data_IF_637681417238
#
_entry.id   IF_637681417238
#
_cell.length_a   1.000
_cell.length_b   1.000
_cell.length_c   1.000
_cell.angle_alpha   90.00
_cell.angle_beta   90.00
_cell.angle_gamma   90.00
#
_symmetry.space_group_name_H-M   'P 1'
#
loop_
_entity.id
_entity.type
_entity.pdbx_description
1 polymer ?
#
# COMPACT_ATOMS: atom_id res chain seq x y z
N UNK A 1 -4.01 -34.12 -16.55
CA UNK A 1 -3.13 -34.81 -15.23
C UNK A 1 -1.90 -34.39 -14.69
N UNK A 2 -0.44 -34.81 -15.25
CA UNK A 2 0.89 -34.60 -15.12
C UNK A 2 0.73 -32.87 -15.36
N UNK A 3 0.61 -31.98 -15.37
CA UNK A 3 0.82 -30.39 -15.60
C UNK A 3 0.39 -29.82 -14.25
N UNK A 4 -0.45 -30.71 -13.31
CA UNK A 4 -1.01 -29.83 -12.08
C UNK A 4 0.24 -29.91 -10.94
N UNK A 5 1.00 -30.95 -11.12
CA UNK A 5 1.67 -31.76 -10.52
C UNK A 5 2.90 -30.55 -10.62
N UNK A 6 3.34 -30.03 -11.30
CA UNK A 6 4.43 -29.57 -11.35
C UNK A 6 4.33 -28.10 -10.45
N UNK A 7 3.32 -27.68 -10.32
CA UNK A 7 2.77 -26.29 -9.81
C UNK A 7 2.87 -26.38 -8.01
N UNK A 8 2.46 -27.56 -7.73
CA UNK A 8 2.68 -27.92 -6.71
C UNK A 8 3.85 -27.93 -5.64
N UNK A 9 4.85 -28.51 -6.39
CA UNK A 9 6.09 -28.95 -5.91
C UNK A 9 6.92 -27.85 -5.59
N UNK A 10 7.18 -26.46 -6.52
CA UNK A 10 7.85 -25.34 -6.54
C UNK A 10 7.28 -24.17 -5.24
N UNK A 11 5.98 -25.12 -4.53
CA UNK A 11 5.92 -24.20 -3.06
C UNK A 11 6.69 -24.99 -1.99
N UNK A 12 7.27 -26.19 -2.27
CA UNK A 12 7.60 -26.61 -0.79
C UNK A 12 8.97 -26.35 -0.54
N UNK A 13 9.82 -26.10 -1.57
CA UNK A 13 11.46 -25.49 -1.21
C UNK A 13 11.83 -24.40 -0.62
N UNK A 14 11.24 -23.83 0.27
CA UNK A 14 12.03 -22.38 0.84
C UNK A 14 11.57 -22.49 2.62
N UNK A 15 12.25 -23.06 2.67
CA UNK A 15 12.89 -23.48 4.54
C UNK A 15 13.53 -22.54 4.53
N UNK A 16 13.26 -21.23 4.89
CA UNK A 16 14.29 -20.24 5.21
C UNK A 16 15.23 -20.18 6.44
N UNK A 17 16.59 -19.73 6.09
CA UNK A 17 17.47 -19.27 7.11
C UNK A 17 16.76 -17.58 7.49
N UNK A 18 16.93 -17.99 8.82
CA UNK A 18 16.71 -16.68 9.83
C UNK A 18 17.82 -15.30 9.27
N UNK A 19 17.50 -14.74 8.07
CA UNK A 19 18.00 -13.44 7.07
C UNK A 19 17.97 -12.16 8.02
N UNK A 20 18.52 -11.72 8.76
CA UNK A 20 18.69 -10.38 9.19
C UNK A 20 17.06 -9.44 7.89
N UNK A 21 16.76 -8.60 8.33
CA UNK A 21 16.10 -7.48 7.43
C UNK A 21 14.71 -7.85 7.43
N UNK A 22 14.35 -8.22 8.58
CA UNK A 22 12.51 -8.71 8.78
C UNK A 22 11.78 -7.30 8.56
N UNK A 23 12.43 -6.28 8.61
CA UNK A 23 11.63 -4.77 8.62
C UNK A 23 12.22 -3.51 7.36
N UNK A 24 13.24 -4.58 6.66
CA UNK A 24 13.35 -3.78 5.76
C UNK A 24 12.92 -3.02 4.29
N UNK A 25 11.91 -3.31 4.13
CA UNK A 25 10.78 -2.31 3.61
C UNK A 25 9.55 -2.06 4.37
N UNK A 26 9.79 -1.63 5.75
CA UNK A 26 8.61 -1.67 6.61
C UNK A 26 7.91 0.01 6.27
N UNK A 27 8.52 1.21 5.55
CA UNK A 27 8.31 2.47 5.39
C UNK A 27 7.03 1.77 3.65
N UNK A 28 7.33 1.12 2.50
CA UNK A 28 6.26 0.60 1.99
C UNK A 28 4.81 0.22 2.63
N UNK A 29 5.23 -0.48 4.05
CA UNK A 29 3.46 -0.87 4.02
C UNK A 29 2.69 -0.02 4.81
N UNK A 30 3.49 1.04 4.90
CA UNK A 30 2.79 2.72 5.40
C UNK A 30 1.76 2.85 4.49
N UNK A 31 1.70 2.46 3.27
CA UNK A 31 0.60 2.76 1.75
C UNK A 31 0.53 4.14 1.68
N UNK A 32 0.47 4.26 0.66
CA UNK A 32 0.34 6.00 -0.10
C UNK A 32 -0.96 6.77 -0.59
N UNK A 33 -1.87 6.05 0.66
CA UNK A 33 -3.14 6.63 0.17
C UNK A 33 -4.06 7.11 1.51
N UNK A 34 -3.99 8.41 1.76
CA UNK A 34 -5.00 8.74 3.26
C UNK A 34 -6.50 8.12 3.35
N UNK A 35 -6.76 7.27 1.62
CA UNK A 35 -7.92 6.63 1.68
C UNK A 35 -8.00 5.23 2.31
N UNK A 36 -6.42 4.92 1.33
CA UNK A 36 -6.27 3.57 1.98
C UNK A 36 -5.82 3.37 3.52
N UNK A 37 -5.27 4.64 3.92
CA UNK A 37 -4.77 4.70 5.43
C UNK A 37 -6.16 4.81 6.15
N UNK A 38 -7.06 5.52 5.92
CA UNK A 38 -8.60 5.67 6.91
C UNK A 38 -9.06 4.16 6.70
N UNK A 39 -8.96 2.78 6.00
CA UNK A 39 -9.29 1.48 5.53
C UNK A 39 -8.47 1.00 6.50
N UNK A 40 -7.61 0.90 6.74
CA UNK A 40 -6.10 -0.10 7.26
C UNK A 40 -5.64 -0.44 6.49
N UNK A 41 -5.26 0.14 4.87
CA UNK A 41 -5.00 -0.35 4.15
C UNK A 41 -5.96 -1.73 3.57
N UNK A 42 -6.88 -2.01 3.98
CA UNK A 42 -7.66 -3.25 3.42
C UNK A 42 -8.22 -3.36 1.93
N UNK A 43 -7.49 -2.39 0.97
CA UNK A 43 -8.50 -2.22 -0.25
C UNK A 43 -7.75 -2.67 -1.39
N UNK A 44 -7.27 -4.17 -1.08
CA UNK A 44 -6.44 -4.38 -2.27
C UNK A 44 -7.39 -5.05 -3.76
N UNK A 45 -9.10 -5.40 -3.19
CA UNK A 45 -9.94 -6.03 -3.75
C UNK A 45 -10.84 -4.02 -4.86
N UNK A 46 -10.29 -3.07 -3.86
CA UNK A 46 -11.47 -2.22 -4.39
C UNK A 46 -10.33 -1.19 -4.94
N UNK A 47 -9.47 -0.84 -4.81
CA UNK A 47 -8.68 0.57 -5.02
C UNK A 47 -8.35 0.23 -6.72
N UNK A 48 -9.00 1.48 -6.96
CA UNK A 48 -9.23 1.82 -8.98
C UNK A 48 -8.40 3.47 -9.30
N UNK A 49 -7.73 3.38 -7.94
CA UNK A 49 -6.60 4.52 -8.47
C UNK A 49 -5.32 4.31 -8.88
N UNK A 50 -4.67 5.52 -9.25
CA UNK A 50 -3.15 5.83 -9.10
C UNK A 50 -2.34 5.32 -7.66
N UNK A 51 -2.86 4.95 -6.72
CA UNK A 51 -2.38 4.09 -5.58
C UNK A 51 -2.62 2.97 -5.57
N UNK A 52 -3.12 1.81 -6.49
CA UNK A 52 -3.27 1.19 -6.27
C UNK A 52 -2.38 -0.06 -6.76
N UNK A 53 -1.13 0.71 -7.07
CA UNK A 53 -0.10 -0.23 -7.37
C UNK A 53 0.61 -0.64 -5.96
N UNK A 54 0.26 -0.27 -4.76
CA UNK A 54 1.34 -0.97 -3.24
C UNK A 54 0.51 -2.00 -3.08
N UNK A 55 -0.93 -2.01 -3.21
CA UNK A 55 -1.61 -3.23 -2.80
C UNK A 55 -2.11 -3.78 -3.33
N UNK A 56 -2.31 -3.98 -4.91
CA UNK A 56 -2.52 -4.76 -5.59
C UNK A 56 -2.28 -4.04 -7.22
N UNK A 57 -1.17 -3.97 -7.81
CA UNK A 57 -1.18 -3.48 -9.02
C UNK A 57 -1.85 -3.77 -10.19
N UNK A 58 -3.29 -4.71 -10.14
CA UNK A 58 -4.28 -5.40 -11.07
C UNK A 58 -5.01 -4.01 -10.73
N UNK A 59 -5.21 -3.21 -9.62
CA UNK A 59 -6.06 -2.00 -9.74
C UNK A 59 -5.69 -1.26 -10.90
N UNK A 60 -4.53 -0.47 -11.17
CA UNK A 60 -3.72 0.36 -12.11
C UNK A 60 -4.97 0.03 -13.78
N UNK A 61 -5.11 -0.93 -13.75
CA UNK A 61 -5.85 -1.00 -15.00
C UNK A 61 -7.26 -0.60 -15.34
N UNK A 62 -7.88 0.06 -14.44
CA UNK A 62 -8.85 0.47 -14.37
C UNK A 62 -8.84 2.07 -15.01
N UNK A 63 -7.71 2.25 -14.55
CA UNK A 63 -7.49 3.99 -15.13
C UNK A 63 -7.45 4.03 -16.49
N UNK A 64 -8.95 5.17 -17.04
CA UNK A 64 -9.30 5.26 -17.87
C UNK A 64 -8.98 7.04 -18.68
N UNK A 65 -8.52 7.93 -17.74
CA UNK A 65 -8.27 9.37 -17.71
C UNK A 65 -6.74 9.02 -16.99
N UNK A 66 -5.83 10.21 -17.22
CA UNK A 66 -4.70 10.73 -15.78
C UNK A 66 -4.50 10.71 -15.10
N UNK A 67 -4.47 10.48 -14.50
CA UNK A 67 -4.76 10.94 -12.69
C UNK A 67 -3.23 11.30 -11.90
N UNK A 68 -3.05 12.11 -11.32
CA UNK A 68 -2.27 13.04 -10.70
C UNK A 68 -2.78 12.15 -9.32
N UNK A 69 -1.51 11.45 -8.52
CA UNK A 69 -1.89 11.52 -6.92
C UNK A 69 -0.50 11.90 -6.41
N UNK A 70 -0.87 12.48 -5.01
CA UNK A 70 -0.07 13.28 -4.12
C UNK A 70 -0.55 12.90 -2.70
N UNK A 71 0.58 12.39 -1.93
CA UNK A 71 0.01 12.44 -0.42
C UNK A 71 1.77 13.13 0.25
N UNK A 72 1.26 13.73 1.70
CA UNK A 72 1.51 13.97 3.05
C UNK A 72 1.37 13.17 4.01
N UNK A 73 2.05 13.00 4.86
CA UNK A 73 2.42 12.57 6.17
C UNK A 73 2.94 12.53 7.06
N UNK A 74 2.66 13.54 7.96
CA UNK A 74 3.41 13.40 9.34
C UNK A 74 3.16 12.17 10.36
N UNK A 75 4.07 11.17 10.61
CA UNK A 75 4.53 9.92 10.56
C UNK A 75 4.50 10.22 12.22
N UNK A 76 4.02 10.05 13.30
CA UNK A 76 3.84 10.15 14.99
C UNK A 76 4.89 11.33 15.42
N UNK A 77 4.58 12.37 14.26
CA UNK A 77 5.45 13.44 14.40
C UNK A 77 7.23 13.37 14.46
N UNK A 78 7.47 12.05 14.10
CA UNK A 78 8.47 11.79 14.18
C UNK A 78 9.41 11.69 13.13
N UNK A 79 8.58 11.15 11.47
CA UNK A 79 8.76 11.03 10.23
C UNK A 79 8.41 11.35 9.08
N UNK A 80 8.24 12.08 8.22
CA UNK A 80 7.56 12.43 7.07
C UNK A 80 7.94 11.44 5.69
N UNK A 81 6.46 10.93 5.48
CA UNK A 81 6.22 10.26 4.21
C UNK A 81 5.48 10.55 3.49
N UNK A 82 6.22 10.75 2.00
CA UNK A 82 5.55 11.29 0.54
C UNK A 82 5.12 10.40 -0.56
N UNK A 83 4.11 10.98 -0.89
CA UNK A 83 4.23 9.99 -2.53
C UNK A 83 3.88 11.16 -3.28
N UNK A 84 4.07 10.98 -4.37
CA UNK A 84 3.78 11.09 -5.89
C UNK A 84 3.51 10.37 -6.99
N UNK A 85 2.87 9.93 -7.47
CA UNK A 85 2.10 9.05 -8.76
C UNK A 85 1.90 10.20 -9.81
N UNK A 86 1.64 8.95 -11.11
CA UNK A 86 1.60 9.76 -12.10
C UNK A 86 0.61 8.23 -13.05
N UNK A 87 -0.49 8.22 -13.24
CA UNK A 87 -1.20 7.08 -14.10
C UNK A 87 -1.78 7.35 -15.43
N UNK A 88 -1.88 6.68 -16.25
CA UNK A 88 -1.94 7.27 -17.12
C UNK A 88 -2.57 5.86 -17.84
N UNK A 89 -4.00 5.96 -19.09
CA UNK A 89 -4.39 4.80 -19.92
C UNK A 89 -2.86 4.69 -21.01
N UNK A 90 -2.97 3.51 -21.48
CA UNK A 90 -1.97 3.15 -22.80
C UNK A 90 -2.97 2.26 -23.50
N UNK A 91 -3.63 2.80 -24.11
CA UNK A 91 -5.03 2.26 -24.90
C UNK A 91 -5.80 1.81 -24.49
N UNK A 92 -6.66 0.22 -25.18
CA UNK A 92 -7.70 0.59 -24.69
C UNK A 92 -8.27 -0.62 -23.18
N UNK A 93 -6.76 -1.68 -23.46
CA UNK A 93 -6.76 -2.34 -22.30
C UNK A 93 -5.89 -2.36 -21.36
N UNK A 94 -4.55 -1.43 -21.53
CA UNK A 94 -3.92 -1.13 -20.62
C UNK A 94 -3.54 0.11 -20.06
N UNK A 95 -3.47 -0.01 -18.67
CA UNK A 95 -2.50 1.33 -18.05
C UNK A 95 -1.30 1.39 -17.74
N UNK A 96 -0.31 3.11 -17.50
CA UNK A 96 0.83 2.65 -16.95
C UNK A 96 0.77 3.38 -15.75
N UNK A 97 1.84 3.15 -14.90
CA UNK A 97 2.03 3.84 -13.79
C UNK A 97 3.17 4.27 -13.19
N UNK A 98 3.71 5.39 -12.73
CA UNK A 98 5.21 6.24 -12.53
C UNK A 98 4.95 6.56 -11.01
N UNK A 99 5.41 6.21 -9.92
CA UNK A 99 5.30 6.54 -8.48
C UNK A 99 6.58 6.37 -8.16
N UNK A 100 6.52 7.36 -7.03
CA UNK A 100 7.63 7.70 -5.67
C UNK A 100 7.17 7.97 -4.62
N UNK A 101 7.87 7.05 -3.64
CA UNK A 101 7.28 7.03 -2.08
C UNK A 101 8.79 7.83 -1.53
N UNK A 102 8.78 8.64 -0.47
CA UNK A 102 10.01 9.06 0.30
C UNK A 102 9.55 8.69 1.53
N UNK A 103 10.34 8.42 2.55
CA UNK A 103 9.79 8.43 3.80
C UNK A 103 11.71 8.74 4.85
N UNK A 104 11.27 9.31 5.47
CA UNK A 104 12.97 10.29 6.03
C UNK A 104 12.33 10.64 7.70
N UNK A 105 13.39 10.25 8.17
CA UNK A 105 13.26 10.81 9.32
C UNK A 105 15.03 11.54 9.93
N UNK A 106 14.82 13.00 9.91
CA UNK A 106 15.81 13.81 10.24
C UNK A 106 16.06 13.92 11.82
N UNK A 107 17.57 14.68 11.77
CA UNK A 107 17.61 15.23 12.85
C UNK A 107 18.09 14.05 13.98
N UNK A 108 18.76 12.62 13.50
CA UNK A 108 19.06 11.59 14.29
C UNK A 108 20.18 12.04 15.30
N UNK A 109 19.96 11.36 16.50
CA UNK A 109 21.25 11.97 17.11
C UNK A 109 22.43 10.88 17.26
N UNK A 110 23.54 11.34 16.80
CA UNK A 110 24.97 10.71 16.81
C UNK A 110 25.52 10.31 18.39
N UNK A 111 25.25 8.92 18.81
CA UNK A 111 25.54 9.08 20.06
C UNK A 111 27.44 8.37 19.82
N UNK A 112 28.02 9.50 20.52
CA UNK A 112 29.64 8.77 20.06
C UNK A 112 30.01 7.93 21.75
N UNK A 113 30.85 7.63 21.70
CA UNK A 113 31.83 6.28 22.24
C UNK A 113 31.76 6.64 23.42
N UNK A 114 32.27 7.82 24.12
CA UNK A 114 31.72 8.19 25.33
C UNK A 114 31.28 7.46 26.21
N UNK A 115 29.80 7.47 25.52
CA UNK A 115 28.41 7.10 26.44
C UNK A 115 28.45 5.85 26.64
N UNK A 116 29.71 4.79 26.23
CA UNK A 116 29.71 3.60 26.61
C UNK A 116 30.54 3.13 28.08
N UNK A 117 31.50 4.40 27.98
CA UNK A 117 32.75 4.36 29.20
C UNK A 117 32.22 5.19 30.61
N UNK A 118 31.26 6.16 30.23
CA UNK A 118 30.45 6.83 30.73
C UNK A 118 29.08 5.86 31.96
N UNK A 119 29.10 5.24 32.72
CA UNK A 119 28.03 4.52 33.61
C UNK A 119 27.24 5.50 34.18
N UNK A 120 27.31 6.62 34.71
CA UNK A 120 26.78 7.33 35.55
C UNK A 120 26.03 8.54 34.76
N UNK A 121 24.82 8.81 34.78
CA UNK A 121 23.85 9.79 33.99
C UNK A 121 24.18 11.47 33.87
N UNK A 122 24.42 11.43 35.47
CA UNK A 122 24.74 12.86 35.50
C UNK A 122 25.92 13.50 34.86
N UNK A 123 27.34 12.37 35.49
CA UNK A 123 28.57 12.35 34.24
C UNK A 123 28.07 12.60 32.95
N UNK A 124 27.42 11.78 32.63
CA UNK A 124 27.49 11.51 31.25
C UNK A 124 26.68 12.72 30.39
N UNK A 125 25.87 13.35 30.78
CA UNK A 125 25.10 14.58 30.58
C UNK A 125 26.02 15.78 30.76
N UNK A 126 26.90 16.15 31.88
CA UNK A 126 27.70 17.01 32.15
C UNK A 126 29.04 16.50 30.52
N UNK A 127 29.04 15.63 30.78
CA UNK A 127 30.01 15.61 29.50
C UNK A 127 29.73 15.84 27.91
N UNK A 128 28.17 16.00 27.52
CA UNK A 128 27.42 16.26 26.47
C UNK A 128 27.42 17.77 26.32
N UNK A 129 27.43 18.42 27.56
CA UNK A 129 27.31 19.57 27.47
C UNK A 129 28.77 20.29 27.27
N UNK A 130 29.69 19.90 28.00
CA UNK A 130 31.02 19.96 27.87
C UNK A 130 31.49 19.56 26.34
N UNK A 131 31.42 18.88 25.62
CA UNK A 131 32.11 18.16 24.60
C UNK A 131 31.05 19.13 23.33
N UNK A 132 29.95 19.49 23.59
CA UNK A 132 28.76 19.15 22.43
C UNK A 132 28.12 20.79 22.49
N UNK A 133 28.23 21.79 23.52
CA UNK A 133 27.78 22.55 23.42
C UNK A 133 25.79 22.15 23.90
N UNK A 134 25.65 21.18 24.56
CA UNK A 134 24.66 20.46 24.96
C UNK A 134 23.73 19.94 23.26
N UNK A 135 24.53 19.70 21.99
CA UNK A 135 24.09 19.43 20.86
C UNK A 135 24.45 18.29 20.24
N UNK A 136 24.46 16.93 19.74
CA UNK A 136 24.94 16.19 19.31
C UNK A 136 24.93 16.18 18.26
N UNK A 137 26.09 15.94 17.10
CA UNK A 137 25.66 15.65 15.81
C UNK A 137 25.07 14.68 15.21
N UNK A 138 24.26 15.29 14.11
CA UNK A 138 23.03 14.52 14.04
C UNK A 138 23.27 14.21 12.44
N UNK A 139 22.16 12.89 12.22
CA UNK A 139 22.02 12.05 10.76
C UNK A 139 20.65 11.92 10.47
N UNK A 140 20.86 12.00 9.36
CA UNK A 140 19.16 11.60 8.28
C UNK A 140 19.38 10.51 8.29
N UNK A 141 17.94 9.40 8.46
CA UNK A 141 17.50 8.12 7.70
C UNK A 141 16.77 8.68 5.99
N UNK A 142 16.83 8.27 5.07
CA UNK A 142 15.81 8.44 4.03
C UNK A 142 16.15 7.24 3.18
N UNK A 143 14.72 6.38 3.29
CA UNK A 143 14.17 5.53 2.10
C UNK A 143 13.71 6.20 1.02
N UNK A 144 14.13 5.73 -0.08
CA UNK A 144 12.57 6.10 -1.42
C UNK A 144 12.62 4.96 -1.87
N UNK A 145 11.31 4.77 -2.79
CA UNK A 145 11.35 3.77 -3.65
C UNK A 145 10.58 4.12 -4.96
N UNK A 146 10.87 3.68 -5.88
CA UNK A 146 10.27 3.91 -7.16
C UNK A 146 9.52 2.64 -8.12
N UNK A 147 8.39 2.80 -8.47
CA UNK A 147 8.06 1.96 -8.92
C UNK A 147 7.05 2.39 -10.25
N UNK A 148 7.31 1.31 -11.51
CA UNK A 148 6.99 1.67 -12.89
C UNK A 148 5.95 0.15 -12.56
N UNK A 149 4.74 0.44 -13.17
CA UNK A 149 3.55 0.03 -12.79
C UNK A 149 2.74 -0.30 -14.66
N UNK A 150 2.65 -1.74 -14.42
CA UNK A 150 1.90 -2.23 -15.98
C UNK A 150 0.19 -3.01 -15.77
N UNK A 151 -0.84 -1.95 -15.48
CA UNK A 151 -2.29 -2.85 -15.66
C UNK A 151 -2.44 -3.54 -17.03
N UNK A 152 -3.36 -4.58 -17.03
CA UNK A 152 -3.74 -5.17 -18.33
C UNK A 152 -5.37 -5.27 -17.64
N UNK A 153 -6.44 -4.57 -18.53
CA UNK A 153 -8.13 -4.85 -18.03
C UNK A 153 -8.48 -6.10 -18.82
N UNK A 154 -8.91 -6.87 -18.42
CA UNK A 154 -9.36 -8.08 -18.88
C UNK A 154 -10.62 -8.08 -18.52
N UNK A 155 -11.97 -8.53 -19.44
CA UNK A 155 -13.05 -9.43 -18.96
C UNK A 155 -13.55 -10.24 -19.78
N UNK A 156 -14.47 -11.17 -19.60
CA UNK A 156 -15.68 -12.05 -20.32
C UNK A 156 -17.21 -12.06 -19.59
N UNK A 157 -17.75 -12.66 -20.52
CA UNK A 157 -18.90 -13.30 -20.06
C UNK A 157 -19.00 -14.62 -20.07
N UNK A 158 -19.25 -14.86 -18.66
CA UNK A 158 -19.25 -16.37 -18.56
C UNK A 158 -21.26 -16.99 -18.68
N UNK A 159 -21.22 -17.68 -19.40
CA UNK A 159 -22.45 -18.53 -19.63
C UNK A 159 -22.62 -19.91 -19.26
N UNK A 160 -22.93 -20.18 -18.01
CA UNK A 160 -23.47 -21.60 -17.54
C UNK A 160 -24.30 -22.20 -18.15
N UNK A 161 -24.93 -22.01 -18.98
CA UNK A 161 -26.18 -22.63 -19.38
C UNK A 161 -27.38 -22.76 -19.06
N UNK A 162 -27.60 -21.73 -17.89
CA UNK A 162 -28.94 -22.34 -17.13
C UNK A 162 -29.70 -21.22 -17.08
N UNK A 163 -31.18 -21.24 -16.56
CA UNK A 163 -31.66 -20.07 -16.66
C UNK A 163 -31.58 -18.75 -16.29
N UNK A 164 -30.40 -18.63 -15.53
CA UNK A 164 -30.19 -17.46 -14.78
C UNK A 164 -28.52 -17.14 -14.70
N UNK A 165 -27.69 -17.94 -15.18
CA UNK A 165 -26.19 -17.67 -15.51
C UNK A 165 -25.45 -17.06 -16.72
N UNK A 166 -25.63 -15.53 -16.65
CA UNK A 166 -24.89 -14.76 -17.82
C UNK A 166 -24.50 -13.95 -16.74
N UNK A 167 -22.95 -13.60 -16.35
CA UNK A 167 -22.66 -12.80 -15.94
C UNK A 167 -21.53 -12.37 -16.50
N UNK A 168 -20.72 -11.00 -16.11
CA UNK A 168 -19.56 -10.66 -16.60
C UNK A 168 -18.35 -10.72 -15.65
N UNK A 169 -17.35 -11.23 -15.60
CA UNK A 169 -16.58 -11.69 -15.00
C UNK A 169 -15.52 -10.66 -15.85
N UNK A 170 -14.70 -9.83 -14.56
CA UNK A 170 -13.81 -8.47 -15.18
C UNK A 170 -12.51 -9.44 -14.41
N UNK A 171 -11.15 -10.01 -14.82
CA UNK A 171 -10.16 -10.47 -14.27
C UNK A 171 -8.90 -9.45 -14.56
N UNK A 172 -8.70 -8.21 -14.73
CA UNK A 172 -7.56 -7.51 -14.27
C UNK A 172 -6.00 -8.15 -13.96
N UNK A 173 -5.54 -7.66 -14.32
CA UNK A 173 -4.02 -8.41 -14.00
C UNK A 173 -3.21 -7.02 -13.87
N UNK A 174 -2.08 -7.23 -13.28
CA UNK A 174 -0.87 -5.96 -13.16
C UNK A 174 0.34 -6.64 -12.29
N UNK A 175 0.98 -6.15 -12.87
CA UNK A 175 3.04 -6.06 -12.54
C UNK A 175 3.70 -4.78 -11.79
N UNK A 176 4.42 -4.86 -11.32
CA UNK A 176 4.89 -3.70 -10.54
C UNK A 176 6.88 -4.01 -10.71
N UNK A 177 7.53 -3.03 -11.69
CA UNK A 177 9.01 -3.01 -11.25
C UNK A 177 9.31 -2.11 -9.96
N UNK A 178 9.90 -2.29 -8.78
CA UNK A 178 10.17 -1.32 -7.63
C UNK A 178 11.77 -1.47 -7.37
N UNK A 179 12.24 -0.04 -7.40
CA UNK A 179 13.67 -0.02 -7.38
C UNK A 179 13.70 0.47 -5.56
N UNK A 180 14.39 0.06 -5.10
CA UNK A 180 14.62 0.83 -3.96
C UNK A 180 15.86 1.67 -3.62
N UNK A 181 16.22 2.30 -2.86
CA UNK A 181 17.37 3.33 -2.66
C UNK A 181 17.54 3.80 -1.18
N UNK A 182 18.25 3.46 0.13
CA UNK A 182 17.74 3.39 1.41
C UNK A 182 19.46 4.02 1.83
N UNK A 183 19.51 5.45 2.62
CA UNK A 183 20.59 6.00 2.86
C UNK A 183 20.21 5.78 4.70
N UNK A 184 21.34 5.61 5.18
CA UNK A 184 20.96 6.07 6.60
C UNK A 184 22.92 5.92 6.98
N UNK A 185 23.01 7.01 7.38
CA UNK A 185 24.40 7.61 7.77
C UNK A 185 25.30 7.77 6.75
N UNK A 186 26.59 6.84 6.93
CA UNK A 186 27.14 6.34 5.40
C UNK A 186 26.80 4.97 4.71
N UNK A 187 26.24 4.48 4.96
CA UNK A 187 25.10 3.21 4.77
C UNK A 187 24.35 3.91 3.34
N UNK A 188 24.63 3.03 2.05
CA UNK A 188 23.75 3.44 1.39
C UNK A 188 23.65 1.66 0.61
N UNK A 189 22.25 1.88 0.38
CA UNK A 189 21.47 0.58 -0.41
C UNK A 189 20.82 0.34 -1.86
N UNK A 190 20.83 -0.70 -1.85
CA UNK A 190 19.74 -0.56 -3.58
C UNK A 190 19.36 -2.19 -3.44
N UNK A 191 18.20 -1.64 -3.70
CA UNK A 191 17.26 -2.97 -4.05
C UNK A 191 16.45 -3.01 -5.46
N UNK A 192 16.19 -4.01 -6.06
CA UNK A 192 15.31 -4.28 -6.82
C UNK A 192 14.02 -5.31 -6.67
N UNK A 193 13.00 -5.53 -6.78
CA UNK A 193 11.74 -6.36 -6.93
C UNK A 193 10.66 -6.18 -7.73
N UNK A 194 10.46 -7.20 -8.01
CA UNK A 194 8.60 -7.29 -8.29
C UNK A 194 7.34 -7.69 -8.27
N UNK A 195 6.18 -7.27 -8.15
CA UNK A 195 5.06 -7.48 -7.73
C UNK A 195 4.23 -7.82 -8.65
N UNK A 196 3.00 -8.63 -8.46
CA UNK A 196 2.36 -9.26 -9.39
C UNK A 196 0.75 -9.01 -8.68
N UNK A 197 -0.07 -8.83 -8.92
CA UNK A 197 -1.38 -8.36 -8.83
C UNK A 197 -2.48 -9.56 -10.15
N UNK A 198 -3.73 -9.45 -9.35
CA UNK A 198 -4.48 -9.96 -10.11
C UNK A 198 -5.99 -9.61 -9.05
N UNK A 199 -7.08 -9.40 -9.82
CA UNK A 199 -8.57 -9.48 -9.57
C UNK A 199 -9.77 -10.06 -10.09
N UNK A 200 -10.61 -10.88 -9.70
CA UNK A 200 -11.68 -10.59 -10.05
C UNK A 200 -13.29 -10.08 -9.50
N UNK A 201 -13.54 -9.44 -10.39
CA UNK A 201 -15.07 -8.58 -10.07
C UNK A 201 -15.89 -8.84 -10.61
N UNK A 202 -17.00 -9.17 -10.41
CA UNK A 202 -18.37 -9.60 -10.77
C UNK A 202 -19.31 -8.85 -10.19
N UNK A 203 -20.69 -8.59 -10.64
CA UNK A 203 -21.81 -7.93 -10.06
C UNK A 203 -22.66 -9.33 -9.17
N UNK A 204 -22.94 -9.04 -8.41
CA UNK A 204 -23.74 -9.86 -7.32
C UNK A 204 -24.69 -9.95 -7.51
N UNK A 205 -25.73 -9.69 -7.81
CA UNK A 205 -26.95 -9.67 -8.53
C UNK A 205 -27.09 -10.61 -9.69
N UNK A 206 -26.09 -10.43 -10.47
CA UNK A 206 -25.93 -11.77 -11.64
C UNK A 206 -25.36 -12.60 -11.79
N UNK A 207 -24.56 -12.83 -10.41
CA UNK A 207 -24.23 -14.07 -10.01
C UNK A 207 -24.88 -14.86 -9.10
N UNK A 208 -25.16 -14.48 -7.69
CA UNK A 208 -25.70 -14.88 -6.62
C UNK A 208 -27.69 -15.10 -7.24
N UNK A 209 -28.15 -14.38 -7.92
CA UNK A 209 -29.43 -13.87 -8.12
C UNK A 209 -30.54 -13.47 -6.73
N UNK A 210 -29.31 -12.18 -6.54
CA UNK A 210 -29.80 -11.81 -5.19
C UNK A 210 -30.06 -10.17 -5.87
N UNK A 211 -31.72 -9.69 -5.70
CA UNK A 211 -32.06 -8.95 -6.16
C UNK A 211 -31.19 -7.09 -5.29
N UNK A 212 -30.41 -6.49 -5.91
CA UNK A 212 -30.04 -5.03 -5.44
C UNK A 212 -28.83 -5.57 -4.85
N UNK A 213 -27.51 -6.71 -5.06
CA UNK A 213 -26.56 -7.27 -4.60
C UNK A 213 -25.36 -6.07 -4.89
N UNK A 214 -24.22 -5.55 -4.53
CA UNK A 214 -23.88 -4.96 -5.50
C UNK A 214 -22.33 -5.74 -6.12
N UNK A 215 -21.34 -4.95 -6.29
CA UNK A 215 -20.20 -5.87 -6.78
C UNK A 215 -19.39 -6.26 -5.65
N UNK A 216 -19.12 -7.76 -5.86
CA UNK A 216 -18.12 -8.62 -5.37
C UNK A 216 -16.81 -8.73 -5.92
N UNK A 217 -15.76 -8.32 -5.29
CA UNK A 217 -14.23 -8.31 -5.88
C UNK A 217 -13.30 -9.17 -4.84
N UNK A 218 -12.29 -10.30 -5.58
CA UNK A 218 -12.08 -10.86 -4.78
C UNK A 218 -10.41 -10.47 -5.05
N UNK A 219 -9.04 -9.67 -4.54
CA UNK A 219 -8.09 -9.81 -4.85
C UNK A 219 -6.89 -10.49 -4.48
N UNK A 220 -6.01 -10.87 -5.22
CA UNK A 220 -5.01 -11.31 -5.25
C UNK A 220 -3.45 -10.75 -5.48
N UNK A 221 -2.70 -10.28 -4.47
CA UNK A 221 -1.31 -9.67 -4.72
C UNK A 221 0.36 -10.66 -4.12
N UNK A 222 0.92 -10.83 -5.03
CA UNK A 222 2.26 -11.66 -4.55
C UNK A 222 3.09 -10.31 -4.80
N UNK A 223 4.01 -10.13 -3.39
CA UNK A 223 4.58 -8.62 -3.59
C UNK A 223 6.19 -9.50 -3.02
N UNK A 224 6.96 -8.74 -3.77
CA UNK A 224 8.43 -9.00 -3.75
C UNK A 224 8.74 -10.92 -3.88
N UNK A 225 8.07 -10.77 -5.44
CA UNK A 225 8.38 -12.06 -6.13
C UNK A 225 9.40 -13.16 -6.16
N UNK A 226 10.32 -12.23 -6.50
CA UNK A 226 11.89 -12.56 -6.43
C UNK A 226 12.39 -12.85 -5.61
N UNK A 227 12.05 -12.12 -4.43
CA UNK A 227 12.74 -11.85 -2.91
C UNK A 227 13.44 -10.91 -2.75
N UNK A 228 13.11 -9.44 -3.21
CA UNK A 228 13.85 -8.68 -2.91
C UNK A 228 14.94 -8.05 -2.11
N UNK A 229 16.58 -7.70 -2.84
CA UNK A 229 17.59 -8.09 -1.83
C UNK A 229 18.00 -6.41 -2.01
N UNK A 230 18.35 -5.89 -0.23
CA UNK A 230 18.83 -4.54 -1.02
C UNK A 230 20.25 -5.50 -0.44
N UNK A 231 21.23 -4.23 -1.65
CA UNK A 231 22.55 -4.54 -1.14
C UNK A 231 23.03 -3.27 -0.64
N UNK A 232 23.71 -3.37 0.40
CA UNK A 232 24.57 -2.45 1.28
C UNK A 232 26.14 -1.73 0.55
N UNK A 233 26.61 -1.00 0.65
CA UNK A 233 28.03 -0.66 0.59
C UNK A 233 29.01 -1.09 1.12
N UNK A 234 28.57 -1.65 2.50
CA UNK A 234 29.33 -2.55 3.21
C UNK A 234 29.30 -4.20 2.66
N UNK A 235 28.46 -4.17 1.62
CA UNK A 235 28.42 -5.52 1.39
C UNK A 235 27.66 -6.67 2.08
N UNK A 236 26.80 -6.22 3.13
CA UNK A 236 25.95 -6.36 3.89
C UNK A 236 24.85 -6.54 2.36
N UNK A 237 23.60 -7.53 3.09
CA UNK A 237 22.60 -8.06 2.37
C UNK A 237 21.44 -7.60 3.41
N UNK A 238 20.15 -7.23 3.13
CA UNK A 238 18.92 -7.37 3.37
C UNK A 238 18.07 -8.12 2.43
N UNK A 239 17.13 -9.09 3.01
CA UNK A 239 16.16 -9.71 1.79
C UNK A 239 14.69 -9.23 2.44
N UNK A 240 13.87 -8.89 1.54
CA UNK A 240 12.62 -9.16 1.58
C UNK A 240 11.99 -10.45 1.06
N UNK A 241 11.09 -10.94 2.13
CA UNK A 241 10.16 -12.08 1.26
C UNK A 241 9.06 -12.06 0.61
N UNK A 242 8.96 -12.97 -0.11
CA UNK A 242 7.72 -12.99 -0.84
C UNK A 242 6.59 -12.78 0.12
N UNK A 243 5.59 -12.00 -0.26
CA UNK A 243 4.45 -11.31 1.03
C UNK A 243 3.17 -11.66 -0.02
N UNK A 244 2.74 -12.66 -0.09
CA UNK A 244 1.55 -12.85 -0.39
C UNK A 244 0.15 -12.51 0.35
N UNK A 245 -0.78 -11.53 -0.59
CA UNK A 245 -1.92 -11.16 0.28
C UNK A 245 -3.24 -11.42 -0.59
N UNK A 246 -3.90 -11.46 0.40
CA UNK A 246 -5.66 -12.34 -0.35
C UNK A 246 -6.97 -10.96 0.58
N UNK A 247 -7.28 -10.25 -0.64
CA UNK A 247 -8.22 -8.95 -0.48
C UNK A 247 -9.54 -9.39 -0.96
N UNK A 248 -10.88 -9.24 -0.39
CA UNK A 248 -12.54 -9.02 -0.45
C UNK A 248 -13.00 -7.77 -0.49
N UNK A 249 -13.79 -7.76 -1.54
CA UNK A 249 -14.60 -5.91 -1.35
C UNK A 249 -15.49 -6.69 -1.55
N UNK A 250 -16.72 -5.79 -1.06
CA UNK A 250 -18.36 -5.49 -1.11
C UNK A 250 -18.46 -4.03 -1.73
N UNK A 251 -18.91 -3.56 -2.60
CA UNK A 251 -19.24 -2.27 -2.73
C UNK A 251 -21.29 -2.40 -3.27
N UNK A 252 -21.44 -1.46 -1.97
CA UNK A 252 -22.64 -1.87 -2.28
C UNK A 252 -23.49 -0.65 -2.59
N UNK A 253 -23.88 -0.54 -3.56
CA UNK A 253 -24.85 0.86 -4.04
C UNK A 253 -26.43 1.09 -3.39
N UNK A 254 -26.97 2.24 -2.58
CA UNK A 254 -27.92 1.92 -1.67
C UNK A 254 -28.69 3.00 -2.62
N UNK A 255 -29.26 3.25 -3.69
CA UNK A 255 -29.65 4.20 -4.43
C UNK A 255 -30.86 4.84 -3.97
N UNK A 256 -31.61 4.88 -3.03
CA UNK A 256 -32.96 5.59 -2.35
C UNK A 256 -32.35 6.82 -1.82
N UNK A 257 -31.16 6.37 -1.51
CA UNK A 257 -30.18 7.37 -0.07
C UNK A 257 -28.85 7.94 -0.62
N UNK A 258 -28.33 7.70 -1.73
CA UNK A 258 -26.99 7.91 -2.86
C UNK A 258 -26.22 7.67 -2.09
N UNK A 259 -26.27 6.49 -1.42
CA UNK A 259 -25.05 6.21 -0.59
C UNK A 259 -24.45 5.08 -1.11
N UNK A 260 -23.44 4.61 -1.10
CA UNK A 260 -22.62 3.26 -1.56
C UNK A 260 -21.59 2.77 -0.28
N UNK A 261 -21.81 1.80 0.42
CA UNK A 261 -20.93 1.36 1.39
C UNK A 261 -20.19 0.06 0.95
N UNK A 262 -19.16 0.43 0.80
CA UNK A 262 -17.98 -0.43 0.96
C UNK A 262 -17.32 -0.98 1.99
N UNK A 263 -17.56 -2.20 2.36
CA UNK A 263 -16.75 -3.75 2.80
C UNK A 263 -15.84 -3.73 2.48
N UNK A 264 -14.63 -3.87 2.91
CA UNK A 264 -13.72 -4.55 2.63
C UNK A 264 -12.48 -5.12 3.59
N UNK A 265 -12.20 -6.31 3.40
CA UNK A 265 -10.87 -6.93 4.49
C UNK A 265 -9.98 -7.39 3.19
N UNK A 266 -8.44 -7.85 4.25
CA UNK A 266 -7.62 -7.80 3.54
C UNK A 266 -6.55 -9.25 4.88
N UNK A 267 -5.84 -9.81 4.12
CA UNK A 267 -4.98 -10.89 4.89
C UNK A 267 -3.80 -10.94 3.59
N UNK A 268 -2.59 -9.93 4.87
CA UNK A 268 -1.65 -10.40 4.44
C UNK A 268 -0.84 -11.26 5.11
N UNK A 269 0.08 -12.77 4.44
CA UNK A 269 0.53 -13.59 4.75
C UNK A 269 2.23 -12.96 4.96
N UNK A 270 2.86 -12.07 5.90
CA UNK A 270 4.26 -11.93 5.73
C UNK A 270 4.94 -13.06 7.67
N UNK A 271 5.87 -12.33 7.97
CA UNK A 271 6.52 -12.63 9.58
C UNK A 271 5.26 -12.78 10.07
N UNK A 272 4.52 -11.64 10.41
CA UNK A 272 3.03 -12.32 11.27
C UNK A 272 1.93 -11.96 10.23
N UNK A 273 0.96 -12.99 10.05
CA UNK A 273 -0.38 -13.03 9.73
C UNK A 273 -0.68 -11.68 10.15
N UNK A 274 -1.24 -10.64 9.03
CA UNK A 274 -2.30 -9.28 9.21
C UNK A 274 -3.55 -9.47 8.67
N UNK A 275 -4.49 -9.52 9.48
CA UNK A 275 -5.98 -8.88 8.84
C UNK A 275 -6.21 -7.86 9.40
N UNK A 276 -6.67 -7.24 8.06
CA UNK A 276 -7.24 -6.00 8.15
C UNK A 276 -8.52 -5.67 7.81
N UNK A 277 -9.51 -5.11 8.27
CA UNK A 277 -10.89 -4.48 7.72
C UNK A 277 -10.91 -2.97 7.59
N UNK A 278 -11.64 -2.84 6.89
CA UNK A 278 -12.40 -1.63 6.40
C UNK A 278 -13.65 -1.52 5.96
N UNK A 279 -14.07 -0.07 6.11
CA UNK A 279 -15.67 0.33 5.72
C UNK A 279 -15.32 1.92 5.15
N UNK A 280 -16.29 2.05 4.41
CA UNK A 280 -15.99 3.38 3.20
C UNK A 280 -17.88 3.67 3.37
N UNK A 281 -18.25 4.86 4.00
CA UNK A 281 -19.55 5.08 3.36
C UNK A 281 -19.38 6.54 2.52
N UNK A 282 -20.02 6.52 1.14
CA UNK A 282 -19.49 7.68 0.12
C UNK A 282 -21.48 7.71 0.15
N UNK A 283 -21.77 9.33 0.39
CA UNK A 283 -22.70 9.94 0.05
C UNK A 283 -22.54 10.78 -1.30
N UNK A 284 -23.45 10.52 -2.24
CA UNK A 284 -23.62 11.17 -3.33
C UNK A 284 -22.18 11.54 -4.26
N UNK A 285 -21.42 10.29 -4.17
CA UNK A 285 -20.52 10.61 -4.58
C UNK A 285 -19.50 11.50 -4.52
N UNK A 286 -19.62 12.35 -3.21
CA UNK A 286 -18.69 13.31 -2.74
C UNK A 286 -18.61 13.96 -1.75
N UNK A 287 -18.85 12.87 -0.65
CA UNK A 287 -18.52 13.43 0.70
C UNK A 287 -18.26 11.07 0.86
N UNK A 288 -17.04 11.22 1.94
CA UNK A 288 -16.74 9.55 1.87
C UNK A 288 -16.24 10.02 3.68
N UNK A 289 -16.72 8.81 4.11
CA UNK A 289 -16.34 8.24 5.43
C UNK A 289 -15.81 7.39 5.75
N UNK A 290 -14.96 7.07 6.48
CA UNK A 290 -14.23 6.05 6.22
C UNK A 290 -13.74 5.62 7.93
N UNK A 291 -13.80 4.16 8.13
CA UNK A 291 -12.89 3.65 9.59
C UNK A 291 -12.46 1.94 8.86
N UNK A 292 -11.16 1.73 9.93
CA UNK A 292 -10.22 0.92 9.68
C UNK A 292 -9.91 0.39 10.95
N UNK A 293 -9.80 -1.22 10.96
CA UNK A 293 -9.64 -1.88 11.86
C UNK A 293 -8.11 -2.70 11.30
N UNK A 294 -6.99 -2.58 12.32
CA UNK A 294 -5.81 -3.38 12.37
C UNK A 294 -5.52 -3.82 13.56
N UNK A 295 -4.67 -4.75 13.66
CA UNK A 295 -4.22 -5.88 15.03
C UNK A 295 -3.87 -4.91 15.76
N UNK A 296 -3.58 -3.35 15.47
CA UNK A 296 -2.04 -2.89 16.28
C UNK A 296 -3.12 -1.30 16.54
N UNK A 297 -4.46 -1.09 15.59
CA UNK A 297 -5.40 -0.16 16.31
C UNK A 297 -6.50 0.42 15.57
N UNK A 298 -7.16 1.97 15.57
CA UNK A 298 -8.00 2.04 14.95
C UNK A 298 -7.64 3.63 13.69
N UNK A 299 -8.17 3.29 12.41
CA UNK A 299 -7.80 4.47 11.24
C UNK A 299 -9.45 4.92 11.32
N UNK A 300 -9.31 6.14 11.06
CA UNK A 300 -10.69 7.08 10.44
C UNK A 300 -10.42 7.24 9.64
N UNK A 301 -11.34 8.04 8.90
CA UNK A 301 -11.08 9.04 7.82
C UNK A 301 -11.97 9.84 6.79
N UNK A 302 -11.82 11.03 6.01
CA UNK A 302 -12.36 11.85 5.68
C UNK A 302 -12.24 11.83 4.28
N UNK A 303 -12.87 12.00 3.14
CA UNK A 303 -13.00 12.29 1.44
C UNK A 303 -14.07 13.26 1.08
N UNK A 304 -13.43 14.14 0.13
CA UNK A 304 -14.13 14.60 -0.82
C UNK A 304 -14.00 14.88 -1.82
N UNK A 305 -14.82 14.55 -3.14
CA UNK A 305 -15.10 14.45 -4.13
C UNK A 305 -15.48 15.63 -4.94
N UNK A 306 -15.17 16.21 -5.70
CA UNK A 306 -15.56 17.13 -6.77
C UNK A 306 -15.10 17.49 -8.10
N UNK A 307 -15.92 18.29 -8.62
CA UNK A 307 -15.23 18.61 -9.85
C UNK A 307 -15.05 20.13 -10.20
N UNK A 308 -13.55 20.58 -10.96
CA UNK A 308 -13.16 21.80 -10.81
C UNK A 308 -12.74 22.13 -12.59
N UNK A 309 -13.41 22.40 -13.01
CA UNK A 309 -13.27 22.32 -14.71
C UNK A 309 -13.05 21.38 -15.45
N UNK A 310 -14.55 20.31 -15.46
CA UNK A 310 -14.47 19.24 -15.64
C UNK A 310 -13.56 18.37 -15.30
N UNK A 311 -12.85 18.75 -14.36
CA UNK A 311 -11.38 17.20 -13.87
C UNK A 311 -12.02 17.31 -12.62
N UNK A 312 -11.67 15.70 -12.27
CA UNK A 312 -12.31 14.66 -11.01
C UNK A 312 -11.04 15.42 -9.76
N UNK A 313 -11.03 15.90 -8.67
CA UNK A 313 -10.47 16.27 -8.02
C UNK A 313 -11.06 15.21 -6.39
N UNK A 314 -10.02 14.63 -5.98
CA UNK A 314 -9.97 13.84 -4.87
C UNK A 314 -9.11 14.28 -3.33
N UNK A 315 -9.89 14.78 -2.10
CA UNK A 315 -9.48 15.44 -1.25
C UNK A 315 -9.28 14.19 0.02
N UNK A 316 -8.93 13.97 0.51
CA UNK A 316 -8.72 12.66 1.66
C UNK A 316 -7.59 13.21 2.92
N UNK A 317 -8.69 13.03 3.70
CA UNK A 317 -7.61 12.93 4.89
C UNK A 317 -8.18 11.50 6.26
N UNK A 318 -6.74 11.32 6.54
CA UNK A 318 -6.54 10.17 7.42
C UNK A 318 -6.29 9.98 9.35
N UNK A 319 -6.72 9.70 9.68
CA UNK A 319 -5.92 9.64 11.41
C UNK A 319 -5.94 8.43 11.79
N UNK A 320 -4.91 7.41 11.83
CA UNK A 320 -4.02 6.38 12.48
C UNK A 320 -3.47 6.81 14.00
N UNK A 321 -4.58 6.06 15.09
CA UNK A 321 -3.93 6.06 16.44
C UNK A 321 -3.04 4.93 16.57
N UNK A 322 -2.00 5.29 17.23
CA UNK A 322 -1.11 3.62 17.40
C UNK A 322 -0.31 3.94 18.90
N UNK A 323 0.50 3.26 19.61
CA UNK A 323 1.02 3.30 21.09
C UNK A 323 1.64 4.60 21.32
N UNK A 324 2.68 4.79 19.63
CA UNK A 324 3.54 5.78 19.60
C UNK A 324 3.31 6.97 19.10
N UNK A 325 1.81 7.59 19.01
CA UNK A 325 1.85 8.46 19.22
C UNK A 325 0.59 8.39 17.51
N UNK A 326 0.01 9.50 16.95
CA UNK A 326 -0.72 9.93 15.72
C UNK A 326 -0.26 9.94 14.60
N UNK A 327 -1.04 9.47 13.40
CA UNK A 327 -0.70 9.85 12.17
C UNK A 327 -1.62 10.25 11.69
N UNK A 328 -1.06 11.63 11.01
CA UNK A 328 -2.14 12.33 9.87
C UNK A 328 -1.81 12.89 8.85
N UNK A 329 -2.46 12.39 7.65
CA UNK A 329 -2.55 11.88 6.54
C UNK A 329 -3.08 12.58 5.50
N UNK A 330 -2.57 13.45 4.80
CA UNK A 330 -3.54 13.91 3.49
C UNK A 330 -3.16 13.82 2.31
N UNK A 331 -4.08 13.55 1.33
CA UNK A 331 -4.07 13.02 -0.45
C UNK A 331 -4.75 13.98 -0.82
N UNK A 332 -4.39 13.89 -1.90
CA UNK A 332 -4.62 14.86 -3.23
C UNK A 332 -4.86 13.87 -4.19
N UNK A 333 -5.91 14.12 -5.09
CA UNK A 333 -5.69 12.88 -6.57
C UNK A 333 -6.97 13.88 -7.75
N UNK A 334 -6.19 14.15 -8.66
CA UNK A 334 -6.32 14.78 -9.68
C UNK A 334 -6.53 14.34 -10.88
N UNK A 335 -7.68 14.36 -11.75
CA UNK A 335 -8.28 13.55 -12.86
C UNK A 335 -7.39 14.55 -14.08
N UNK A 336 -6.95 14.69 -14.83
CA UNK A 336 -5.73 15.45 -16.07
C UNK A 336 -6.95 15.36 -17.44
#
# INVERSE_FOLDING_TARGET
MKRILIIGIILIGLSGRLVAGEYADAFLELGVSARASAMANAIGALDFSETAFITNPAGISYIRQARLGLMYTSQFGLADHNYIGLAVPAGVHYSLALSWIRYGVDDIPIRPDIFTTITDKAERRDSIISIYNGKLPTFNDVENAVFVSLGRFNSTIIDLGWRYSKFKLEFPIGINLKFIHKKYYDLEGFGLGVDIGGRLRVDGEELLDVSNLGMLSVGMALKDVTGTTIYWNTKSQDRIRLTPALSFALEQPIKPLKLIINLVSEKQYRYHDKTNYGVEIIYANSLALRAGLKNSGISLGLGLNFKVMKRLINLDYSFYSHDLGASHRVGLGIGI
#
